data_IF_902067361256
#
_entry.id   IF_902067361256
#
_cell.length_a   1.000
_cell.length_b   1.000
_cell.length_c   1.000
_cell.angle_alpha   90.00
_cell.angle_beta   90.00
_cell.angle_gamma   90.00
#
_symmetry.space_group_name_H-M   'P 1'
#
loop_
_entity.id
_entity.type
_entity.pdbx_description
1 polymer ?
#
# COMPACT_ATOMS: atom_id res chain seq x y z
N UNK A 1 19.58 -53.82 -1.20
CA UNK A 1 18.47 -52.96 -1.06
C UNK A 1 19.05 -51.46 -1.18
N UNK A 2 19.31 -50.71 -1.89
CA UNK A 2 18.25 -49.65 -2.08
C UNK A 2 18.56 -48.33 -1.22
N UNK A 3 18.80 -46.96 -1.53
CA UNK A 3 18.92 -46.09 -2.79
C UNK A 3 19.03 -44.65 -2.36
N UNK A 4 19.97 -44.16 -3.13
CA UNK A 4 19.67 -42.54 -3.17
C UNK A 4 18.89 -41.78 -2.22
N UNK A 5 19.60 -40.39 -1.60
CA UNK A 5 20.42 -39.32 -2.08
C UNK A 5 19.20 -38.25 -1.70
N UNK A 6 19.48 -37.25 -0.86
CA UNK A 6 18.99 -35.92 -1.25
C UNK A 6 19.64 -34.99 0.10
N UNK A 7 20.59 -34.78 -0.57
CA UNK A 7 21.52 -34.01 0.28
C UNK A 7 20.77 -32.42 0.66
N UNK A 8 19.89 -31.75 1.63
CA UNK A 8 19.98 -30.46 2.02
C UNK A 8 20.94 -30.45 3.13
N UNK A 9 21.67 -29.37 2.70
CA UNK A 9 22.53 -28.56 3.56
C UNK A 9 21.95 -28.04 5.13
N UNK A 10 22.06 -28.81 6.11
CA UNK A 10 22.18 -28.09 7.42
C UNK A 10 23.47 -27.59 7.70
N UNK A 11 22.99 -25.97 7.46
CA UNK A 11 23.84 -25.30 7.83
C UNK A 11 23.59 -23.81 9.45
N UNK A 12 23.99 -24.63 10.20
CA UNK A 12 24.06 -24.08 11.35
C UNK A 12 25.40 -23.03 11.46
N UNK A 13 24.93 -21.87 11.28
CA UNK A 13 25.53 -20.35 11.56
C UNK A 13 25.18 -19.94 12.81
N UNK A 14 25.99 -19.88 13.63
CA UNK A 14 26.14 -19.10 15.05
C UNK A 14 27.06 -17.85 14.50
N UNK A 15 26.74 -16.87 14.25
CA UNK A 15 27.24 -15.50 14.30
C UNK A 15 28.44 -15.01 13.70
N UNK A 16 28.14 -14.57 12.45
CA UNK A 16 29.26 -13.42 11.50
C UNK A 16 27.89 -12.94 10.93
N UNK A 17 27.34 -11.97 10.89
CA UNK A 17 26.92 -10.89 9.68
C UNK A 17 28.07 -10.26 9.31
N UNK A 18 27.90 -10.29 7.52
CA UNK A 18 28.63 -9.91 6.45
C UNK A 18 27.32 -9.19 5.78
N UNK A 19 27.30 -7.54 5.84
CA UNK A 19 26.77 -6.39 5.30
C UNK A 19 27.49 -6.27 4.47
N UNK A 20 27.69 -6.03 3.17
CA UNK A 20 28.18 -5.30 2.28
C UNK A 20 26.95 -5.98 1.06
N UNK A 21 26.78 -4.12 -0.06
CA UNK A 21 27.02 -3.07 0.30
C UNK A 21 26.54 -2.68 -1.20
N UNK A 22 25.78 -1.58 -1.02
CA UNK A 22 25.40 -0.29 -2.05
C UNK A 22 24.50 -0.56 -3.71
N UNK A 23 23.08 -0.32 -3.28
CA UNK A 23 22.48 0.50 -4.38
C UNK A 23 22.13 1.62 -3.54
N UNK A 24 22.72 2.87 -3.27
CA UNK A 24 22.51 4.19 -2.30
C UNK A 24 21.58 4.70 -3.22
N UNK A 25 19.91 4.74 -2.76
CA UNK A 25 19.16 5.48 -3.57
C UNK A 25 17.37 5.09 -2.97
N UNK A 26 17.58 4.63 -1.48
CA UNK A 26 15.98 4.31 -0.97
C UNK A 26 16.66 4.42 0.34
N UNK A 27 16.52 5.62 0.45
CA UNK A 27 17.53 6.51 2.29
C UNK A 27 15.67 6.26 2.75
N UNK A 28 15.37 5.94 3.72
CA UNK A 28 14.29 5.47 4.43
C UNK A 28 13.04 6.74 4.04
N UNK A 29 12.04 6.15 3.52
CA UNK A 29 10.89 7.50 3.69
C UNK A 29 9.95 6.05 5.36
N UNK A 30 10.74 7.10 6.32
CA UNK A 30 9.83 7.18 7.52
C UNK A 30 8.86 8.42 7.16
N UNK A 31 7.90 8.42 6.45
CA UNK A 31 6.38 9.04 6.49
C UNK A 31 5.97 8.86 7.91
N UNK A 32 6.48 9.48 8.86
CA UNK A 32 5.36 9.68 10.34
C UNK A 32 4.02 10.38 10.24
N UNK A 33 3.16 9.91 9.46
CA UNK A 33 2.07 10.35 8.80
C UNK A 33 1.38 10.13 7.59
N UNK A 34 0.05 9.86 7.56
CA UNK A 34 -0.49 8.61 6.23
C UNK A 34 0.00 9.76 5.15
N UNK A 35 0.29 9.18 4.01
CA UNK A 35 0.12 9.48 2.59
C UNK A 35 -0.87 10.53 2.15
N UNK A 36 -0.41 11.57 1.37
CA UNK A 36 -1.60 12.48 1.38
C UNK A 36 -2.54 11.66 -0.25
N UNK A 37 -1.68 10.86 -0.62
CA UNK A 37 -2.43 10.73 -2.07
C UNK A 37 -1.75 8.86 -2.31
N UNK A 38 -2.93 8.04 -2.80
CA UNK A 38 -2.69 6.63 -3.31
C UNK A 38 -2.55 6.36 -4.42
N UNK A 39 -1.99 6.62 -5.16
CA UNK A 39 -1.61 6.43 -7.03
C UNK A 39 -1.61 4.83 -6.94
N UNK A 40 -0.75 4.11 -5.98
CA UNK A 40 -0.87 2.68 -5.96
C UNK A 40 -2.28 1.76 -6.08
N UNK A 41 -3.46 2.64 -5.91
CA UNK A 41 -4.40 2.11 -5.61
C UNK A 41 -5.93 2.33 -6.38
N UNK A 42 -5.55 3.00 -7.54
CA UNK A 42 -5.70 2.70 -9.01
C UNK A 42 -6.13 1.13 -9.37
N UNK A 43 -7.09 1.17 -10.17
CA UNK A 43 -7.17 -0.39 -10.53
C UNK A 43 -7.68 -1.58 -9.66
N UNK A 44 -7.66 -1.45 -8.46
CA UNK A 44 -8.31 -2.09 -7.24
C UNK A 44 -9.67 -1.52 -7.04
N UNK A 45 -10.23 -2.68 -6.41
CA UNK A 45 -11.66 -2.34 -5.88
C UNK A 45 -11.57 -1.48 -4.80
N UNK A 46 -13.18 -0.59 -4.89
CA UNK A 46 -13.00 0.64 -4.02
C UNK A 46 -12.91 0.19 -2.71
N UNK A 47 -13.53 -1.02 -2.42
CA UNK A 47 -13.80 -1.41 -0.77
C UNK A 47 -12.10 -2.25 -0.57
N UNK A 48 -11.23 -2.69 -1.54
CA UNK A 48 -9.99 -2.76 -1.25
C UNK A 48 -9.27 -1.77 -0.89
N UNK A 49 -9.28 -0.81 -1.83
CA UNK A 49 -8.14 0.35 -1.63
C UNK A 49 -8.71 1.45 -0.51
N UNK A 50 -10.15 1.19 0.16
CA UNK A 50 -10.36 2.32 1.34
C UNK A 50 -10.09 1.18 2.22
N UNK A 51 -9.87 0.34 2.63
CA UNK A 51 -8.85 -0.94 3.90
C UNK A 51 -7.89 -0.73 4.12
N UNK A 52 -7.10 -0.54 2.95
CA UNK A 52 -5.49 -0.14 2.71
C UNK A 52 -5.27 1.41 2.91
N UNK A 53 -6.28 2.25 2.87
CA UNK A 53 -6.42 3.74 3.73
C UNK A 53 -6.58 3.64 5.21
N UNK A 54 -7.61 2.96 5.15
CA UNK A 54 -7.99 3.10 6.50
C UNK A 54 -6.39 2.25 7.76
N UNK A 55 -5.89 1.12 7.30
CA UNK A 55 -4.53 0.63 7.46
C UNK A 55 -3.63 1.51 8.00
N UNK A 56 -3.54 2.35 7.15
CA UNK A 56 -2.09 3.56 7.09
C UNK A 56 -2.43 4.79 8.09
N UNK A 57 -3.92 5.49 7.80
CA UNK A 57 -4.50 6.34 8.32
C UNK A 57 -6.24 5.70 9.24
N UNK A 58 -6.21 5.07 10.34
CA UNK A 58 -7.23 4.77 10.88
C UNK A 58 -8.35 5.99 11.41
N UNK A 59 -7.59 7.37 11.45
CA UNK A 59 -7.70 8.99 11.34
C UNK A 59 -8.53 9.59 10.22
N UNK A 60 -8.30 8.76 9.07
CA UNK A 60 -9.36 9.48 7.94
C UNK A 60 -10.28 8.81 8.19
N UNK A 61 -11.22 9.32 6.95
CA UNK A 61 -12.56 9.31 6.54
C UNK A 61 -12.34 9.17 5.37
N UNK A 62 -12.64 7.92 5.09
CA UNK A 62 -12.37 7.67 3.88
C UNK A 62 -14.10 7.26 3.03
N UNK A 63 -14.49 7.93 1.86
CA UNK A 63 -15.71 7.64 1.34
C UNK A 63 -15.20 7.34 0.21
N UNK A 64 -16.06 6.32 -0.48
CA UNK A 64 -15.98 5.75 -2.02
C UNK A 64 -17.21 6.59 -2.40
N UNK A 65 -17.55 6.69 -4.11
CA UNK A 65 -17.91 7.67 -4.46
C UNK A 65 -17.93 6.96 -6.25
N UNK A 66 -19.16 7.17 -6.76
CA UNK A 66 -18.99 6.73 -8.22
C UNK A 66 -18.19 8.20 -9.15
N UNK A 67 -17.22 7.73 -9.99
CA UNK A 67 -16.64 8.77 -11.18
C UNK A 67 -18.03 9.88 -11.31
N UNK A 68 -17.25 10.84 -11.58
CA UNK A 68 -18.20 12.29 -11.63
C UNK A 68 -19.78 12.41 -10.89
N UNK A 69 -19.62 12.15 -9.90
CA UNK A 69 -20.34 11.98 -8.78
C UNK A 69 -20.12 14.15 -8.54
N UNK A 70 -21.36 14.86 -8.06
CA UNK A 70 -20.83 15.71 -8.00
C UNK A 70 -20.43 16.15 -5.96
N UNK A 71 -19.45 16.52 -5.50
CA UNK A 71 -18.84 16.30 -4.49
C UNK A 71 -18.98 18.04 -4.20
N UNK A 72 -18.89 18.28 -3.09
CA UNK A 72 -18.98 19.55 -1.96
C UNK A 72 -17.63 20.25 -2.36
N UNK A 73 -16.82 21.66 -2.48
CA UNK A 73 -16.18 21.77 -3.06
C UNK A 73 -15.25 22.51 -1.55
N UNK A 74 -15.18 21.97 -0.58
CA UNK A 74 -14.85 21.84 1.14
C UNK A 74 -13.51 21.20 0.85
N UNK A 75 -12.73 21.27 1.44
CA UNK A 75 -11.70 21.04 1.92
C UNK A 75 -11.48 20.02 3.21
N UNK A 76 -10.98 18.98 3.28
CA UNK A 76 -11.48 18.11 4.79
C UNK A 76 -9.57 17.82 4.40
N UNK A 77 -8.72 18.01 5.09
CA UNK A 77 -7.62 16.96 5.54
C UNK A 77 -7.37 15.78 6.63
N UNK A 78 -8.93 15.10 6.64
CA UNK A 78 -8.91 13.79 7.56
C UNK A 78 -9.62 13.34 6.33
N UNK A 79 -10.09 13.96 5.11
CA UNK A 79 -11.43 13.27 4.43
C UNK A 79 -10.31 12.81 2.44
N UNK A 80 -10.60 11.48 2.35
CA UNK A 80 -10.10 10.80 1.26
C UNK A 80 -11.52 10.28 0.51
N UNK A 81 -11.24 10.71 -0.86
CA UNK A 81 -12.24 10.33 -1.88
C UNK A 81 -12.12 9.67 -2.63
N UNK A 82 -12.56 8.16 -2.65
CA UNK A 82 -12.27 7.30 -3.77
C UNK A 82 -13.20 6.98 -4.78
N UNK A 83 -12.74 7.28 -6.05
CA UNK A 83 -13.64 7.76 -7.38
C UNK A 83 -13.57 6.21 -8.07
N UNK A 84 -14.74 5.44 -7.97
CA UNK A 84 -14.90 4.45 -8.69
C UNK A 84 -15.56 4.31 -10.05
N UNK A 85 -15.52 3.40 -10.79
CA UNK A 85 -16.38 3.04 -12.71
C UNK A 85 -17.17 2.60 -11.70
N UNK A 86 -18.58 2.19 -13.11
CA UNK A 86 -19.84 0.92 -12.49
C UNK A 86 -19.10 -0.26 -11.98
N UNK A 87 -17.90 -0.79 -12.35
CA UNK A 87 -17.50 -1.68 -11.91
C UNK A 87 -17.12 -1.71 -10.29
N UNK A 88 -16.98 -0.75 -9.76
CA UNK A 88 -16.64 -0.65 -8.84
C UNK A 88 -15.28 -0.18 -8.50
N UNK A 89 -14.41 0.06 -9.47
CA UNK A 89 -12.68 0.01 -9.71
C UNK A 89 -12.48 1.62 -9.77
N UNK A 90 -11.83 1.48 -8.83
CA UNK A 90 -10.84 3.11 -8.42
C UNK A 90 -9.99 3.50 -9.75
N UNK A 91 -10.98 4.56 -10.53
CA UNK A 91 -10.57 5.09 -11.57
C UNK A 91 -9.52 6.49 -11.86
N UNK A 92 -9.61 6.65 -10.11
CA UNK A 92 -8.69 7.92 -9.79
C UNK A 92 -8.09 7.86 -8.58
N UNK A 93 -6.80 8.37 -8.71
CA UNK A 93 -5.37 8.19 -7.17
C UNK A 93 -6.49 9.18 -6.24
N UNK A 94 -6.80 8.22 -5.06
CA UNK A 94 -7.54 8.55 -4.07
C UNK A 94 -6.41 9.79 -3.62
N UNK A 95 -6.83 11.00 -2.83
CA UNK A 95 -5.97 12.03 -2.47
C UNK A 95 -6.63 12.62 -0.84
N UNK A 96 -6.10 13.35 0.27
CA UNK A 96 -6.70 13.66 0.87
C UNK A 96 -7.36 15.16 0.39
N UNK A 97 -8.52 15.37 0.88
CA UNK A 97 -9.27 16.58 -0.23
C UNK A 97 -10.74 16.50 0.29
#
# INVERSE_FOLDING_TARGET
>A
MASAGDDKQTLVISGERVETGSNADNIFQVNTGPPKSWPQLVGLPGEEAKCKILEKGPELTVVILPEGSGVTKDFRVNRVRIFVDDNGIVTKAPHIG
#
